data_IF_769514828035
#
_entry.id   IF_769514828035
#
_cell.length_a   1.000
_cell.length_b   1.000
_cell.length_c   1.000
_cell.angle_alpha   90.00
_cell.angle_beta   90.00
_cell.angle_gamma   90.00
#
_symmetry.space_group_name_H-M   'P 1'
#
loop_
_entity.id
_entity.type
_entity.pdbx_description
1 polymer ?
#
# COMPACT_ATOMS: atom_id res chain seq x y z
N UNK A 1 -10.16 -13.48 16.80
CA UNK A 1 -9.37 -13.24 15.80
C UNK A 1 -7.93 -13.75 15.42
N UNK A 2 -8.05 -15.20 14.62
CA UNK A 2 -6.80 -15.60 14.66
C UNK A 2 -5.62 -14.43 14.03
N UNK A 3 -4.73 -14.49 14.42
CA UNK A 3 -3.49 -13.53 13.95
C UNK A 3 -2.58 -14.15 12.95
N UNK A 4 -2.71 -13.00 11.92
CA UNK A 4 -1.75 -13.62 10.33
C UNK A 4 -0.78 -13.70 11.27
N UNK A 5 -0.05 -15.20 10.07
CA UNK A 5 1.69 -15.14 10.47
C UNK A 5 2.25 -15.34 9.04
N UNK A 6 3.13 -14.94 8.71
CA UNK A 6 3.94 -15.09 7.86
C UNK A 6 4.40 -16.78 7.28
N UNK A 7 5.15 -16.45 6.30
CA UNK A 7 5.93 -18.05 5.89
C UNK A 7 6.81 -19.10 7.02
N UNK A 8 7.12 -18.50 8.01
CA UNK A 8 7.58 -18.51 8.65
C UNK A 8 7.34 -18.79 10.54
N UNK A 9 5.66 -18.56 10.26
CA UNK A 9 4.71 -18.67 11.45
C UNK A 9 4.66 -17.80 12.61
N UNK A 10 5.14 -16.61 12.16
CA UNK A 10 5.71 -15.21 13.17
C UNK A 10 4.03 -13.92 12.82
N UNK A 11 4.03 -13.19 13.84
CA UNK A 11 2.76 -12.68 13.46
C UNK A 11 3.23 -11.88 12.56
N UNK A 12 2.56 -11.87 11.82
CA UNK A 12 2.53 -10.22 10.59
C UNK A 12 1.97 -8.88 11.35
N UNK A 13 3.18 -7.77 11.29
CA UNK A 13 2.40 -6.54 11.87
C UNK A 13 1.93 -5.92 11.05
N UNK A 14 0.27 -5.77 11.70
CA UNK A 14 -0.55 -5.12 10.94
C UNK A 14 -0.62 -4.02 10.20
N UNK A 15 1.04 -2.89 10.45
CA UNK A 15 1.37 -2.29 9.52
C UNK A 15 1.93 -2.95 8.45
N UNK A 16 2.82 -3.98 8.56
CA UNK A 16 3.74 -4.26 7.31
C UNK A 16 2.69 -5.05 6.53
N UNK A 17 1.95 -5.56 7.13
CA UNK A 17 0.61 -5.43 6.35
C UNK A 17 0.04 -4.92 5.58
N UNK A 18 -0.53 -3.60 5.82
CA UNK A 18 -0.78 -2.26 5.05
C UNK A 18 -0.21 -2.08 4.14
N UNK A 19 1.06 -1.69 4.30
CA UNK A 19 2.36 -1.51 3.98
C UNK A 19 2.37 -2.97 2.38
N UNK A 20 2.29 -3.56 2.45
CA UNK A 20 2.10 -4.62 1.36
C UNK A 20 1.11 -4.19 0.56
N UNK A 21 -0.09 -3.72 0.70
CA UNK A 21 -1.03 -3.45 -0.15
C UNK A 21 -0.60 -2.38 -0.48
N UNK A 22 -0.49 -1.50 -0.07
CA UNK A 22 -0.01 0.32 -0.69
C UNK A 22 1.12 0.02 -1.80
N UNK A 23 1.69 -1.10 -1.72
CA UNK A 23 3.22 -1.78 -2.60
C UNK A 23 2.68 -2.17 -3.91
N UNK A 24 1.21 -3.19 -3.53
CA UNK A 24 1.18 -3.97 -4.49
C UNK A 24 0.06 -2.49 -5.19
N UNK A 25 -0.63 -1.56 -5.11
CA UNK A 25 -1.67 -0.86 -5.42
C UNK A 25 -0.19 0.47 -6.54
N UNK A 26 1.09 0.86 -5.99
CA UNK A 26 1.40 0.95 -6.86
C UNK A 26 1.90 0.17 -7.74
N UNK A 27 2.83 -1.03 -7.89
CA UNK A 27 3.21 -1.54 -8.83
C UNK A 27 1.87 -1.83 -9.77
N UNK A 28 0.36 -1.93 -9.38
CA UNK A 28 -0.51 -1.97 -10.31
C UNK A 28 -0.90 -0.40 -11.03
N UNK A 29 -0.52 0.29 -10.31
CA UNK A 29 -0.70 1.24 -10.97
C UNK A 29 0.24 1.67 -12.30
N UNK A 30 1.71 1.46 -11.90
CA UNK A 30 2.64 1.27 -12.77
C UNK A 30 2.52 0.52 -14.15
N UNK A 31 1.86 -0.64 -13.73
CA UNK A 31 1.89 -1.78 -14.59
C UNK A 31 1.00 -1.54 -15.57
N UNK A 32 -0.30 -0.68 -15.11
CA UNK A 32 -1.55 -0.11 -16.06
C UNK A 32 -0.98 1.22 -17.04
N UNK A 33 -0.15 1.36 -16.36
CA UNK A 33 0.93 2.86 -17.01
C UNK A 33 1.62 2.13 -18.15
N UNK A 34 2.34 0.99 -17.90
CA UNK A 34 3.02 0.47 -19.16
C UNK A 34 2.77 -0.28 -19.91
N UNK A 35 0.88 -0.89 -19.68
CA UNK A 35 0.42 -1.51 -20.52
C UNK A 35 -0.91 -0.82 -21.36
N UNK A 36 -0.23 0.65 -21.39
CA UNK A 36 -1.31 1.70 -22.58
C UNK A 36 -2.69 2.14 -22.11
N UNK A 37 -2.79 1.64 -20.70
CA UNK A 37 -4.70 2.04 -20.27
C UNK A 37 -4.80 3.15 -20.72
N UNK A 38 -6.13 3.57 -20.57
CA UNK A 38 -6.21 5.50 -20.54
C UNK A 38 -6.02 6.08 -18.98
N UNK A 39 -5.64 6.94 -19.94
CA UNK A 39 -5.23 8.06 -18.53
C UNK A 39 -5.99 8.48 -17.12
N UNK A 40 -7.49 8.44 -18.03
CA UNK A 40 -8.38 8.50 -17.01
C UNK A 40 -8.62 7.14 -15.51
N UNK A 41 -8.12 6.36 -16.36
CA UNK A 41 -8.22 4.82 -15.31
C UNK A 41 -6.80 5.10 -14.52
N UNK A 42 -5.79 5.21 -15.08
CA UNK A 42 -4.62 5.39 -14.28
C UNK A 42 -4.97 6.24 -13.12
N UNK A 43 -5.55 7.77 -13.31
CA UNK A 43 -5.49 8.97 -12.92
C UNK A 43 -6.89 8.41 -11.35
N UNK A 44 -7.54 7.10 -11.77
CA UNK A 44 -8.59 6.67 -10.64
C UNK A 44 -7.86 5.97 -9.67
N UNK A 45 -6.70 4.81 -10.41
CA UNK A 45 -6.28 3.93 -9.43
C UNK A 45 -5.05 4.93 -8.58
N UNK A 46 -4.62 6.03 -9.05
CA UNK A 46 -3.92 6.89 -8.10
C UNK A 46 -4.78 7.52 -7.34
N UNK A 47 -5.80 7.79 -7.20
CA UNK A 47 -7.16 8.35 -6.39
C UNK A 47 -6.94 7.32 -5.03
N UNK A 48 -7.36 5.40 -5.19
CA UNK A 48 -7.53 4.41 -4.70
C UNK A 48 -5.90 4.73 -4.35
N UNK A 49 -5.27 4.56 -4.95
CA UNK A 49 -3.64 4.11 -3.63
C UNK A 49 -3.50 5.44 -2.80
N UNK A 50 -4.04 6.82 -3.06
CA UNK A 50 -3.66 8.19 -2.11
C UNK A 50 -4.48 7.84 -0.59
N UNK A 51 -6.00 7.06 -1.36
CA UNK A 51 -6.83 7.34 0.07
C UNK A 51 -6.29 5.43 0.66
N UNK A 52 -5.98 4.56 0.32
CA UNK A 52 -5.22 4.03 1.48
C UNK A 52 -4.03 3.98 2.31
N UNK A 53 -3.45 5.50 1.33
CA UNK A 53 -2.08 6.00 2.48
C UNK A 53 -2.59 6.77 3.42
N UNK A 54 -3.55 7.74 3.16
CA UNK A 54 -4.26 8.34 4.06
C UNK A 54 -4.34 7.82 5.11
N UNK A 55 -5.32 6.26 4.86
CA UNK A 55 -5.77 5.46 6.35
C UNK A 55 -5.15 4.82 6.77
N UNK A 56 -4.14 4.50 6.25
CA UNK A 56 -2.42 4.01 6.80
C UNK A 56 -2.02 5.02 7.81
N UNK A 57 -1.54 5.86 7.57
CA UNK A 57 -1.32 7.53 8.53
C UNK A 57 -2.00 7.72 9.53
N UNK A 58 -3.28 7.35 9.42
CA UNK A 58 -4.45 7.63 9.94
C UNK A 58 -4.24 6.45 11.33
N UNK A 59 -3.89 5.41 11.18
CA UNK A 59 -3.85 4.12 12.42
C UNK A 59 -2.43 4.06 12.15
N UNK A 60 -1.80 4.58 11.68
CA UNK A 60 -0.07 4.68 12.10
C UNK A 60 0.94 5.40 11.99
N UNK A 61 0.19 6.43 12.54
CA UNK A 61 0.64 7.93 12.38
C UNK A 61 2.68 7.58 12.69
N UNK A 62 3.40 8.49 11.35
CA UNK A 62 5.45 8.58 11.74
C UNK A 62 5.20 7.18 11.75
N UNK A 63 5.01 5.98 11.31
CA UNK A 63 5.24 4.46 11.23
C UNK A 63 6.31 4.87 9.59
N UNK A 64 7.65 4.05 9.83
CA UNK A 64 8.36 4.49 9.11
C UNK A 64 9.59 6.15 8.72
N UNK A 65 9.18 6.57 10.05
CA UNK A 65 9.84 7.47 10.15
C UNK A 65 11.17 7.37 10.49
N UNK A 66 11.90 7.25 9.50
CA UNK A 66 13.36 6.50 9.23
C UNK A 66 13.47 5.31 8.17
N UNK A 67 12.68 5.07 7.49
CA UNK A 67 12.80 4.31 6.19
C UNK A 67 11.16 4.55 5.33
N UNK A 68 11.25 4.64 3.88
CA UNK A 68 10.73 5.25 3.03
C UNK A 68 9.41 5.92 3.41
N UNK A 69 9.55 7.43 3.22
CA UNK A 69 8.44 8.56 3.23
C UNK A 69 7.71 8.30 2.45
N UNK A 70 6.28 8.17 2.50
CA UNK A 70 5.67 7.70 1.53
C UNK A 70 4.66 8.80 0.55
N UNK A 71 4.80 10.15 1.19
CA UNK A 71 4.29 10.99 0.23
C UNK A 71 5.57 11.67 -0.66
#
# INVERSE_FOLDING_TARGET
MSEERDEYGLPVDPAERMQQVMLGLYDLMDEAGMADFPAELIGELNIVRLKFMDEFEARFPGYGKGRAVWR
#
